data_IF_570122459453
#
_entry.id   IF_570122459453
#
_cell.length_a   1.000
_cell.length_b   1.000
_cell.length_c   1.000
_cell.angle_alpha   90.00
_cell.angle_beta   90.00
_cell.angle_gamma   90.00
#
_symmetry.space_group_name_H-M   'P 1'
#
loop_
_entity.id
_entity.type
_entity.pdbx_description
1 polymer ?
#
# COMPACT_ATOMS: atom_id res chain seq x y z
N UNK A 1 33.80 -12.22 24.92
CA UNK A 1 33.29 -12.49 22.99
C UNK A 1 34.82 -11.30 22.44
N UNK A 2 35.27 -11.62 21.31
CA UNK A 2 36.13 -10.63 20.76
C UNK A 2 35.12 -10.40 19.70
N UNK A 3 35.82 -8.57 19.58
CA UNK A 3 34.94 -7.87 18.92
C UNK A 3 35.18 -8.20 17.58
N UNK A 4 35.46 -8.74 16.77
CA UNK A 4 35.84 -9.34 15.76
C UNK A 4 33.95 -10.63 15.50
N UNK A 5 33.90 -11.12 16.72
CA UNK A 5 32.82 -12.27 16.83
C UNK A 5 31.35 -11.24 16.58
N UNK A 6 31.21 -10.29 17.45
CA UNK A 6 30.04 -9.43 17.76
C UNK A 6 29.51 -8.56 16.18
N UNK A 7 30.82 -8.50 15.76
CA UNK A 7 30.74 -7.79 14.22
C UNK A 7 30.46 -8.41 13.33
N UNK A 8 31.07 -10.11 12.91
CA UNK A 8 30.53 -10.75 12.12
C UNK A 8 29.00 -10.97 12.88
N UNK A 9 28.69 -11.43 13.76
CA UNK A 9 27.00 -11.59 14.36
C UNK A 9 26.16 -10.53 13.80
N UNK A 10 26.59 -9.26 14.40
CA UNK A 10 25.92 -8.11 14.01
C UNK A 10 25.33 -8.19 12.17
N UNK A 11 26.83 -8.28 11.64
CA UNK A 11 26.61 -8.42 10.28
C UNK A 11 25.73 -9.54 9.28
N UNK A 12 25.79 -10.33 10.19
CA UNK A 12 24.48 -11.39 10.50
C UNK A 12 23.09 -11.17 10.27
N UNK A 13 22.82 -10.61 11.47
CA UNK A 13 21.60 -9.79 11.38
C UNK A 13 21.30 -9.26 10.84
N UNK A 14 21.82 -8.32 10.36
CA UNK A 14 21.77 -7.03 9.01
C UNK A 14 21.65 -7.70 7.68
N UNK A 15 22.31 -8.49 7.35
CA UNK A 15 21.68 -9.59 6.35
C UNK A 15 20.72 -9.77 5.90
N UNK A 16 20.34 -10.96 6.96
CA UNK A 16 19.15 -11.69 7.73
C UNK A 16 17.31 -10.39 7.39
N UNK A 17 18.04 -9.78 8.17
CA UNK A 17 16.84 -7.99 7.89
C UNK A 17 16.94 -8.02 6.64
N UNK A 18 17.70 -7.31 6.00
CA UNK A 18 17.56 -6.80 4.53
C UNK A 18 17.40 -8.51 3.83
N UNK A 19 17.44 -9.51 3.89
CA UNK A 19 17.27 -10.54 3.11
C UNK A 19 15.57 -10.40 3.24
N UNK A 20 14.91 -10.79 4.36
CA UNK A 20 13.48 -11.06 4.66
C UNK A 20 12.92 -9.66 4.06
N UNK A 21 13.24 -8.50 4.78
CA UNK A 21 12.73 -7.14 4.32
C UNK A 21 12.66 -6.74 3.25
N UNK A 22 13.32 -7.07 1.95
CA UNK A 22 13.77 -6.81 0.86
C UNK A 22 13.54 -7.54 -0.08
N UNK A 23 13.09 -9.13 0.07
CA UNK A 23 12.30 -10.10 -0.53
C UNK A 23 11.20 -10.01 -1.10
N UNK A 24 10.99 -9.44 -2.27
CA UNK A 24 9.88 -9.47 -3.22
C UNK A 24 9.40 -10.60 -3.75
N UNK A 25 8.38 -11.66 -3.97
CA UNK A 25 7.89 -12.80 -4.21
C UNK A 25 7.13 -12.86 -5.27
N UNK A 26 6.59 -11.74 -5.82
CA UNK A 26 5.51 -11.35 -7.19
C UNK A 26 6.73 -11.28 -8.55
N UNK A 27 5.59 -11.92 -9.67
CA UNK A 27 5.94 -11.97 -11.16
C UNK A 27 5.75 -10.58 -11.54
N UNK A 28 7.60 -10.00 -11.53
CA UNK A 28 7.32 -8.73 -12.38
C UNK A 28 6.56 -8.50 -13.76
N UNK A 29 5.57 -9.28 -14.49
CA UNK A 29 4.23 -9.50 -15.88
C UNK A 29 3.62 -9.18 -15.44
N UNK A 30 2.89 -8.09 -16.01
CA UNK A 30 1.88 -8.06 -16.22
C UNK A 30 0.61 -9.02 -16.28
N UNK A 31 0.00 -8.69 -15.92
CA UNK A 31 -1.46 -10.37 -15.65
C UNK A 31 -2.72 -9.78 -16.82
N UNK A 32 -2.45 -8.36 -17.37
CA UNK A 32 -3.41 -8.24 -18.48
C UNK A 32 -2.72 -8.70 -19.97
N UNK A 33 -3.78 -9.25 -20.84
CA UNK A 33 -3.44 -10.13 -21.80
C UNK A 33 -4.91 -9.69 -22.52
N UNK A 34 -5.46 -10.26 -24.31
CA UNK A 34 -6.56 -10.21 -24.66
C UNK A 34 -6.63 -11.61 -24.92
N UNK A 35 -8.05 -12.18 -24.80
CA UNK A 35 -8.46 -12.89 -25.02
C UNK A 35 -8.87 -13.36 -26.50
N UNK A 36 -8.26 -14.52 -27.19
CA UNK A 36 -7.89 -14.98 -27.88
C UNK A 36 -9.38 -15.13 -28.79
N UNK A 37 -10.59 -15.85 -27.80
CA UNK A 37 -11.93 -16.67 -28.77
C UNK A 37 -12.43 -15.26 -29.03
N UNK A 38 -12.33 -14.03 -28.36
CA UNK A 38 -13.04 -12.56 -28.17
C UNK A 38 -12.28 -11.25 -28.19
N UNK A 39 -11.15 -11.33 -28.03
CA UNK A 39 -10.43 -10.07 -27.76
C UNK A 39 -10.66 -8.89 -26.62
N UNK A 40 -11.18 -9.45 -25.47
CA UNK A 40 -11.67 -9.11 -24.54
C UNK A 40 -10.42 -9.02 -23.55
N UNK A 41 -10.04 -7.79 -22.91
CA UNK A 41 -8.94 -7.42 -22.07
C UNK A 41 -9.26 -8.34 -20.74
N UNK A 42 -8.76 -9.48 -20.34
CA UNK A 42 -8.26 -10.19 -19.44
C UNK A 42 -7.45 -9.54 -18.43
N UNK A 43 -8.05 -9.47 -16.94
CA UNK A 43 -7.29 -9.16 -15.82
C UNK A 43 -6.95 -9.94 -14.58
N UNK A 44 -5.44 -10.56 -14.65
CA UNK A 44 -5.11 -11.19 -13.66
C UNK A 44 -5.46 -10.86 -12.25
N UNK A 45 -4.79 -11.21 -11.24
CA UNK A 45 -4.67 -11.21 -9.81
C UNK A 45 -3.80 -9.77 -10.18
N UNK A 46 -2.71 -9.63 -10.55
CA UNK A 46 -1.78 -8.15 -10.74
C UNK A 46 -1.28 -7.81 -11.98
N UNK A 47 -2.55 -7.06 -12.60
CA UNK A 47 -3.02 -6.57 -13.93
C UNK A 47 -3.26 -5.17 -13.74
N UNK A 48 -2.97 -4.12 -14.42
CA UNK A 48 -3.12 -3.01 -14.48
C UNK A 48 -2.84 -2.13 -16.14
N UNK A 49 -3.63 -1.74 -16.71
CA UNK A 49 -3.67 -0.93 -17.47
C UNK A 49 -4.27 0.65 -17.52
N UNK A 50 -3.86 1.19 -18.44
CA UNK A 50 -4.33 2.56 -18.43
C UNK A 50 -3.98 3.97 -19.26
N UNK A 51 -4.53 4.55 -19.71
CA UNK A 51 -4.72 5.50 -20.76
C UNK A 51 -3.20 6.19 -21.17
N UNK A 52 -2.73 6.46 -22.35
CA UNK A 52 -1.67 6.45 -22.38
C UNK A 52 -1.49 7.81 -22.58
N UNK A 53 -2.41 8.84 -22.88
CA UNK A 53 -2.00 10.17 -22.77
C UNK A 53 -3.15 10.42 -21.44
N UNK A 54 -2.94 11.55 -20.65
CA UNK A 54 -4.08 12.19 -19.83
C UNK A 54 -5.74 12.65 -20.26
N UNK A 55 -6.38 12.39 -19.82
CA UNK A 55 -7.56 12.87 -19.93
C UNK A 55 -7.18 14.18 -20.22
N UNK A 56 -7.50 15.54 -21.10
CA UNK A 56 -7.64 16.55 -20.43
C UNK A 56 -8.39 17.69 -19.98
N UNK A 57 -7.96 18.84 -18.69
CA UNK A 57 -8.55 19.36 -18.27
C UNK A 57 -10.26 19.89 -18.79
N UNK A 58 -10.39 20.55 -20.15
CA UNK A 58 -11.21 21.11 -21.07
C UNK A 58 -12.19 19.52 -21.25
N UNK A 59 -12.24 18.85 -21.90
CA UNK A 59 -12.22 17.43 -22.21
C UNK A 59 -13.90 17.09 -21.37
N UNK A 60 -12.86 17.18 -19.78
CA UNK A 60 -13.40 16.48 -18.72
C UNK A 60 -14.53 17.88 -18.58
N UNK A 61 -14.40 19.08 -17.84
CA UNK A 61 -14.85 19.83 -17.88
C UNK A 61 -16.53 20.43 -18.75
N UNK A 62 -16.25 19.96 -19.99
CA UNK A 62 -17.56 19.93 -21.28
C UNK A 62 -17.90 18.16 -20.66
N UNK A 63 -17.57 17.65 -20.24
CA UNK A 63 -18.30 15.77 -19.72
C UNK A 63 -19.32 16.46 -19.07
N UNK A 64 -18.67 16.92 -17.69
CA UNK A 64 -19.40 17.43 -16.78
C UNK A 64 -20.60 18.06 -16.33
N UNK A 65 -20.32 19.47 -17.33
CA UNK A 65 -21.36 20.64 -17.82
C UNK A 65 -22.36 19.92 -18.44
N UNK A 66 -21.95 18.91 -19.48
CA UNK A 66 -23.41 18.41 -20.73
C UNK A 66 -23.98 16.81 -19.84
N UNK A 67 -23.35 16.49 -19.08
CA UNK A 67 -23.41 14.97 -18.99
C UNK A 67 -22.69 14.15 -19.21
N UNK A 68 -22.48 12.82 -18.70
CA UNK A 68 -21.41 11.98 -19.21
C UNK A 68 -22.55 10.42 -18.86
N UNK A 69 -21.60 9.46 -20.09
CA UNK A 69 -22.44 8.12 -19.89
C UNK A 69 -21.09 7.59 -19.76
N UNK A 70 -20.96 6.43 -18.88
CA UNK A 70 -19.51 5.87 -18.43
C UNK A 70 -20.29 4.18 -19.04
N UNK A 71 -19.92 3.08 -20.22
CA UNK A 71 -20.16 1.87 -20.37
C UNK A 71 -19.63 1.08 -20.13
N UNK A 72 -19.68 -0.28 -19.46
CA UNK A 72 -18.69 -1.60 -19.13
C UNK A 72 -19.25 -2.73 -19.64
N UNK A 73 -19.17 -3.66 -20.52
CA UNK A 73 -19.06 -4.94 -21.00
C UNK A 73 -18.65 -5.60 -19.65
N UNK A 74 -18.46 -6.07 -18.55
CA UNK A 74 -17.76 -6.67 -17.87
C UNK A 74 -18.01 -8.00 -17.63
N UNK A 75 -16.73 -9.08 -16.87
CA UNK A 75 -17.51 -10.32 -16.59
C UNK A 75 -16.03 -10.73 -15.29
N UNK A 76 -16.66 -10.40 -14.05
CA UNK A 76 -15.65 -10.72 -12.65
C UNK A 76 -15.21 -12.59 -12.92
N UNK A 77 -14.47 -12.70 -12.19
CA UNK A 77 -13.93 -14.22 -11.93
C UNK A 77 -14.55 -14.46 -10.46
N UNK A 78 -14.22 -13.48 -9.42
CA UNK A 78 -14.68 -13.87 -8.09
C UNK A 78 -15.64 -12.68 -7.37
N UNK A 79 -16.33 -13.35 -6.10
CA UNK A 79 -17.21 -12.08 -5.95
C UNK A 79 -17.27 -12.48 -4.53
N UNK A 80 -15.78 -13.28 -3.68
CA UNK A 80 -15.66 -13.67 -2.54
C UNK A 80 -15.22 -12.28 -1.66
N UNK A 81 -14.79 -11.14 -2.21
CA UNK A 81 -13.57 -10.39 -1.47
C UNK A 81 -14.44 -8.82 -0.88
N UNK A 82 -14.28 -8.80 0.47
CA UNK A 82 -14.61 -8.00 1.24
C UNK A 82 -14.50 -6.61 1.03
N UNK A 83 -13.15 -6.37 0.20
CA UNK A 83 -12.84 -5.23 0.10
C UNK A 83 -13.08 -4.58 -1.30
N UNK A 84 -13.09 -3.48 -1.42
CA UNK A 84 -12.68 -2.67 -2.86
C UNK A 84 -12.30 -2.94 -3.92
N UNK A 85 -12.38 -3.71 -5.21
CA UNK A 85 -12.11 -4.29 -6.66
C UNK A 85 -11.87 -3.29 -7.17
N UNK A 86 -11.31 -2.45 -7.79
CA UNK A 86 -11.58 -1.04 -9.02
C UNK A 86 -11.39 -1.43 -10.09
N UNK A 87 -12.57 -2.21 -10.80
CA UNK A 87 -12.90 -1.67 -12.45
C UNK A 87 -12.48 -1.10 -13.06
N UNK A 88 -13.00 0.02 -12.64
CA UNK A 88 -12.70 1.80 -13.27
C UNK A 88 -12.03 2.85 -12.24
N UNK A 89 -11.11 3.32 -12.21
CA UNK A 89 -10.70 4.40 -11.80
C UNK A 89 -10.12 5.83 -12.73
N UNK A 90 -10.70 6.50 -12.33
CA UNK A 90 -10.36 7.98 -13.15
C UNK A 90 -9.52 8.98 -11.75
N UNK A 91 -8.47 9.24 -12.48
CA UNK A 91 -7.79 9.90 -11.08
C UNK A 91 -6.91 10.97 -11.61
N UNK A 92 -6.23 11.90 -11.35
CA UNK A 92 -5.28 12.66 -10.93
C UNK A 92 -3.86 12.09 -10.37
N UNK A 93 -3.98 11.61 -9.35
CA UNK A 93 -3.21 10.76 -8.60
C UNK A 93 -3.68 11.11 -6.82
N UNK A 94 -4.30 12.19 -6.70
CA UNK A 94 -4.73 12.26 -5.61
C UNK A 94 -6.26 11.57 -4.82
N UNK A 95 -6.48 10.71 -4.29
CA UNK A 95 -6.98 9.82 -3.51
C UNK A 95 -8.61 10.60 -3.19
N UNK A 96 -8.44 11.96 -2.80
CA UNK A 96 -9.86 12.61 -2.75
C UNK A 96 -10.69 12.84 -3.96
N UNK A 97 -9.60 13.25 -4.92
CA UNK A 97 -10.00 13.96 -6.48
C UNK A 97 -9.62 12.46 -7.64
N UNK A 98 -11.10 11.54 -7.50
CA UNK A 98 -10.97 10.65 -7.78
C UNK A 98 -12.68 10.12 -8.31
N UNK A 99 -12.98 9.48 -9.51
CA UNK A 99 -13.95 9.16 -9.86
C UNK A 99 -13.89 7.08 -9.66
N UNK A 100 -14.73 6.37 -9.00
CA UNK A 100 -13.95 5.09 -8.86
C UNK A 100 -15.63 4.21 -9.80
N UNK A 101 -15.42 3.31 -10.09
CA UNK A 101 -16.63 2.31 -10.44
C UNK A 101 -16.10 0.93 -9.77
N UNK A 102 -15.98 0.15 -8.78
CA UNK A 102 -15.67 -0.73 -7.89
C UNK A 102 -16.30 -1.73 -7.53
N UNK A 103 -15.89 -3.11 -7.37
CA UNK A 103 -16.69 -4.30 -6.86
C UNK A 103 -16.26 -4.64 -6.18
N UNK A 104 -17.57 -4.67 -4.97
CA UNK A 104 -17.69 -5.16 -3.69
C UNK A 104 -18.01 -6.42 -3.35
N UNK A 105 -17.96 -7.44 -3.27
CA UNK A 105 -18.20 -8.69 -3.12
C UNK A 105 -19.32 -8.68 -4.48
N UNK A 106 -21.26 -8.84 -4.15
CA UNK A 106 -21.89 -8.87 -5.78
C UNK A 106 -22.67 -7.19 -5.47
N UNK A 107 -21.75 -6.21 -5.16
CA UNK A 107 -22.15 -4.69 -5.87
C UNK A 107 -21.03 -4.22 -6.60
N UNK A 108 -21.71 -3.58 -7.71
CA UNK A 108 -21.03 -2.51 -8.02
C UNK A 108 -21.63 -1.27 -7.60
N UNK A 109 -20.03 -0.56 -7.24
CA UNK A 109 -20.44 1.21 -5.87
C UNK A 109 -19.44 2.01 -7.35
N UNK A 110 -20.56 3.15 -7.30
CA UNK A 110 -19.79 4.31 -8.19
C UNK A 110 -20.03 5.29 -6.88
N UNK A 111 -18.43 5.96 -6.98
CA UNK A 111 -18.70 7.11 -5.99
C UNK A 111 -17.61 7.87 -6.17
N UNK A 112 -17.24 9.09 -5.86
CA UNK A 112 -15.69 9.90 -5.42
C UNK A 112 -15.12 10.05 -4.40
N UNK A 113 -13.65 9.92 -4.30
CA UNK A 113 -12.57 10.37 -3.13
C UNK A 113 -12.59 8.84 -2.65
N UNK A 114 -12.04 8.62 -1.85
CA UNK A 114 -11.08 7.53 -0.94
C UNK A 114 -12.55 7.03 0.06
N UNK A 115 -13.37 7.46 0.65
CA UNK A 115 -14.18 7.17 1.41
C UNK A 115 -15.16 5.77 1.51
N UNK A 116 -13.94 4.47 1.52
CA UNK A 116 -14.14 3.42 0.69
C UNK A 116 -14.88 2.90 2.34
N UNK A 117 -14.57 3.23 3.48
CA UNK A 117 -15.42 2.13 4.73
C UNK A 117 -16.51 3.19 5.10
N UNK A 118 -17.03 4.19 4.52
CA UNK A 118 -17.99 5.16 4.64
C UNK A 118 -17.97 5.72 5.54
N UNK A 119 -16.87 6.47 6.44
CA UNK A 119 -17.22 7.10 7.41
C UNK A 119 -17.43 8.47 7.41
N UNK A 120 -17.34 8.94 6.42
CA UNK A 120 -17.36 10.23 5.82
C UNK A 120 -18.89 10.62 4.82
N UNK A 121 -19.61 9.42 5.10
CA UNK A 121 -21.14 8.94 4.31
C UNK A 121 -21.01 9.86 2.97
N UNK A 122 -20.08 9.74 2.34
CA UNK A 122 -19.74 10.75 0.77
C UNK A 122 -20.94 9.93 -0.03
N UNK A 123 -21.58 10.80 -1.06
CA UNK A 123 -22.65 10.52 -2.32
C UNK A 123 -22.02 9.42 -3.02
N UNK A 124 -22.72 7.91 -2.84
CA UNK A 124 -22.53 7.10 -3.68
C UNK A 124 -23.83 6.31 -3.98
N UNK A 125 -23.72 5.38 -5.35
CA UNK A 125 -24.88 4.53 -6.22
C UNK A 125 -24.31 3.28 -6.26
N UNK A 126 -25.30 2.15 -5.59
CA UNK A 126 -25.12 1.08 -5.59
C UNK A 126 -25.57 0.02 -6.36
N UNK A 127 -25.59 -0.74 -6.97
CA UNK A 127 -26.33 -1.89 -8.09
C UNK A 127 -25.85 -3.68 -7.33
N UNK A 128 -26.71 -4.10 -6.59
CA UNK A 128 -26.46 -5.84 -6.60
C UNK A 128 -26.49 -6.29 -7.89
N UNK A 129 -25.34 -7.43 -8.27
CA UNK A 129 -25.35 -7.91 -9.17
C UNK A 129 -26.19 -8.98 -8.84
N UNK A 130 -26.87 -9.82 -9.48
CA UNK A 130 -28.08 -10.93 -9.54
C UNK A 130 -27.73 -12.06 -9.69
N UNK A 131 -26.86 -12.36 -11.04
CA UNK A 131 -26.33 -13.35 -11.88
C UNK A 131 -25.16 -13.41 -11.36
N UNK A 132 -24.32 -14.00 -10.49
CA UNK A 132 -22.61 -14.11 -10.31
C UNK A 132 -22.11 -14.73 -11.53
N UNK A 133 -22.51 -15.56 -12.44
CA UNK A 133 -21.88 -16.47 -13.38
C UNK A 133 -22.39 -16.03 -15.00
N UNK A 134 -23.21 -15.34 -15.00
CA UNK A 134 -23.59 -14.97 -16.49
C UNK A 134 -23.14 -14.01 -17.39
N UNK A 135 -21.82 -14.78 -17.07
CA UNK A 135 -20.71 -14.28 -18.55
C UNK A 135 -20.81 -13.05 -18.10
N UNK A 136 -20.59 -11.67 -19.58
CA UNK A 136 -21.00 -10.45 -19.35
C UNK A 136 -21.88 -9.78 -19.57
N UNK A 137 -21.62 -8.75 -18.65
CA UNK A 137 -22.81 -7.80 -17.79
C UNK A 137 -22.52 -6.28 -19.37
N UNK A 138 -23.90 -5.96 -18.85
CA UNK A 138 -23.18 -4.56 -19.41
C UNK A 138 -23.27 -3.84 -18.18
N UNK A 139 -22.89 -2.25 -17.67
CA UNK A 139 -22.84 -1.72 -16.82
C UNK A 139 -23.42 -0.46 -17.58
N UNK A 140 -24.22 0.16 -17.58
CA UNK A 140 -24.23 1.88 -17.32
C UNK A 140 -24.25 2.47 -16.28
N UNK A 141 -23.53 3.45 -16.30
CA UNK A 141 -23.12 4.80 -15.44
C UNK A 141 -24.01 6.08 -16.08
N UNK A 142 -24.89 6.48 -16.26
CA UNK A 142 -24.80 8.08 -16.68
C UNK A 142 -25.15 9.26 -15.09
N UNK A 143 -24.85 10.24 -15.88
CA UNK A 143 -24.68 11.55 -15.43
C UNK A 143 -25.23 12.72 -15.99
N UNK A 144 -26.23 13.39 -15.19
CA UNK A 144 -26.85 14.48 -15.77
C UNK A 144 -27.22 15.64 -14.62
N UNK A 145 -27.08 17.16 -15.00
CA UNK A 145 -27.38 17.91 -13.96
C UNK A 145 -28.29 17.65 -13.15
N UNK A 146 -29.23 16.66 -13.70
CA UNK A 146 -30.62 16.69 -12.33
C UNK A 146 -30.56 14.86 -12.35
N UNK A 147 -29.89 14.17 -12.75
CA UNK A 147 -29.44 12.43 -12.06
C UNK A 147 -28.32 12.10 -12.54
N UNK A 148 -28.29 11.29 -11.37
CA UNK A 148 -27.32 10.16 -11.63
C UNK A 148 -28.14 9.03 -11.47
N UNK A 149 -27.83 7.97 -12.53
CA UNK A 149 -27.95 6.59 -12.98
C UNK A 149 -27.57 5.55 -12.93
N UNK A 150 -27.66 4.28 -12.37
CA UNK A 150 -26.90 3.10 -12.11
C UNK A 150 -27.56 1.89 -13.05
N UNK A 151 -27.59 1.54 -14.24
CA UNK A 151 -27.75 -0.12 -14.87
C UNK A 151 -27.45 -1.20 -14.94
N UNK A 152 -27.92 -2.11 -14.47
CA UNK A 152 -26.78 -3.41 -15.50
C UNK A 152 -28.02 -4.25 -15.75
N UNK A 153 -26.97 -5.28 -17.01
CA UNK A 153 -28.72 -5.57 -17.68
C UNK A 153 -28.95 -6.75 -17.14
N UNK A 154 -30.45 -6.56 -17.15
CA UNK A 154 -31.65 -7.38 -16.37
C UNK A 154 -32.24 -7.19 -15.04
N UNK A 155 -31.02 -5.88 -14.55
CA UNK A 155 -31.95 -5.34 -13.15
C UNK A 155 -32.37 -3.79 -13.51
N UNK A 156 -33.48 -3.56 -12.55
CA UNK A 156 -33.65 -2.30 -12.43
C UNK A 156 -32.97 -0.87 -12.36
N UNK A 157 -32.89 -0.11 -13.15
CA UNK A 157 -32.40 0.97 -12.54
C UNK A 157 -32.35 1.33 -11.64
N UNK A 158 -31.06 2.26 -10.80
CA UNK A 158 -31.18 2.85 -9.61
C UNK A 158 -30.69 3.98 -10.06
N UNK A 159 -31.75 5.09 -9.65
CA UNK A 159 -31.80 6.43 -9.54
C UNK A 159 -31.65 7.24 -8.43
N UNK A 160 -30.47 8.42 -8.55
CA UNK A 160 -30.18 9.21 -7.61
C UNK A 160 -30.67 10.96 -7.98
N UNK A 161 -30.88 11.87 -7.04
CA UNK A 161 -31.55 12.98 -7.77
C UNK A 161 -30.23 13.91 -7.38
N UNK A 162 -29.79 14.67 -8.70
CA UNK A 162 -28.57 15.28 -8.98
C UNK A 162 -27.88 14.59 -9.32
N UNK A 163 -26.29 15.24 -9.97
CA UNK A 163 -25.08 14.41 -10.34
C UNK A 163 -24.31 14.49 -8.76
N UNK A 164 -24.12 13.57 -8.24
CA UNK A 164 -24.06 13.12 -7.42
C UNK A 164 -22.31 12.69 -7.08
N UNK A 165 -22.06 12.01 -8.50
CA UNK A 165 -20.32 12.01 -9.06
C UNK A 165 -20.20 12.70 -9.92
N UNK A 166 -18.97 12.94 -10.25
CA UNK A 166 -18.35 13.46 -11.71
C UNK A 166 -16.94 13.06 -12.04
N UNK A 167 -16.45 13.26 -13.22
CA UNK A 167 -15.02 12.85 -13.26
C UNK A 167 -14.49 14.20 -13.00
N UNK A 168 -13.27 13.89 -12.56
CA UNK A 168 -12.09 15.16 -11.26
C UNK A 168 -11.45 15.50 -12.45
N UNK A 169 -11.60 16.71 -12.23
CA UNK A 169 -10.82 17.49 -13.26
C UNK A 169 -9.76 18.23 -12.76
N UNK A 170 -8.44 18.65 -13.37
CA UNK A 170 -6.98 18.68 -13.09
C UNK A 170 -6.61 19.16 -14.07
N UNK A 171 -5.46 20.46 -13.94
CA UNK A 171 -4.73 21.13 -14.93
C UNK A 171 -4.14 20.57 -15.36
N UNK A 172 -3.15 19.36 -14.56
CA UNK A 172 -2.78 18.32 -14.96
C UNK A 172 -3.16 17.34 -16.40
N UNK A 173 -4.44 17.02 -16.08
CA UNK A 173 -5.90 16.26 -16.68
C UNK A 173 -5.24 14.83 -16.02
N UNK A 174 -6.23 13.78 -16.36
CA UNK A 174 -6.77 12.65 -15.36
C UNK A 174 -6.12 11.36 -16.09
N UNK A 175 -5.91 10.38 -15.62
CA UNK A 175 -5.41 9.44 -16.23
C UNK A 175 -6.88 8.27 -15.72
N UNK A 176 -7.22 7.66 -16.45
CA UNK A 176 -8.21 6.31 -16.91
C UNK A 176 -7.14 5.11 -16.51
N UNK A 177 -7.58 4.64 -15.41
CA UNK A 177 -6.64 2.77 -14.94
C UNK A 177 -7.91 2.51 -14.98
N UNK A 178 -7.85 0.85 -15.43
CA UNK A 178 -8.42 -0.14 -15.04
C UNK A 178 -7.42 -1.41 -14.27
N UNK A 179 -8.44 -2.50 -13.82
CA UNK A 179 -8.03 -3.37 -12.79
C UNK A 179 -7.62 -2.84 -11.36
N UNK A 180 -6.71 -1.44 -11.44
CA UNK A 180 -5.81 -1.30 -9.76
C UNK A 180 -5.86 0.20 -10.16
N UNK A 181 -5.40 0.78 -8.95
CA UNK A 181 -5.08 2.08 -8.68
C UNK A 181 -3.11 2.37 -9.03
N UNK A 182 -2.86 3.83 -8.99
CA UNK A 182 -1.62 3.37 -9.52
C UNK A 182 -0.39 2.94 -8.42
N UNK A 183 -1.14 2.65 -7.43
CA UNK A 183 0.04 2.00 -6.34
C UNK A 183 -0.34 0.39 -6.25
N UNK A 184 -1.01 -0.45 -7.27
CA UNK A 184 -1.28 -1.82 -7.25
C UNK A 184 -1.77 -2.49 -6.47
N UNK A 185 -2.85 -1.10 -5.80
CA UNK A 185 -3.57 -2.18 -4.79
C UNK A 185 -5.13 -2.18 -5.24
N UNK A 186 -5.83 -2.86 -4.49
CA UNK A 186 -7.80 -2.28 -4.62
C UNK A 186 -8.28 -3.73 -6.77
N UNK A 187 -6.93 -4.71 -6.78
CA UNK A 187 -7.16 -5.52 -8.06
C UNK A 187 -8.24 -5.79 -8.76
N UNK A 188 -8.96 -5.53 -9.54
CA UNK A 188 -9.98 -6.29 -9.81
C UNK A 188 -9.78 -7.52 -11.04
N UNK A 189 -10.21 -8.24 -11.05
CA UNK A 189 -10.04 -9.69 -11.50
C UNK A 189 -11.20 -9.66 -11.86
N UNK A 190 -11.00 -10.07 -13.59
CA UNK A 190 -12.37 -10.70 -14.76
C UNK A 190 -11.83 -10.30 -16.38
N UNK A 191 -13.14 -10.10 -16.94
CA UNK A 191 -12.60 -9.76 -18.43
C UNK A 191 -13.51 -8.58 -18.51
N UNK A 192 -13.02 -7.56 -19.24
CA UNK A 192 -13.84 -6.48 -19.91
C UNK A 192 -13.66 -6.24 -21.74
N UNK A 193 -15.01 -6.45 -21.90
CA UNK A 193 -14.84 -6.68 -23.28
C UNK A 193 -15.26 -5.42 -23.99
N UNK A 194 -16.43 -4.54 -23.31
CA UNK A 194 -15.83 -2.85 -23.76
C UNK A 194 -15.92 -1.99 -23.15
N UNK A 195 -15.07 -1.21 -23.22
CA UNK A 195 -15.43 0.32 -22.32
C UNK A 195 -16.05 1.51 -23.46
N UNK A 196 -16.96 2.05 -23.20
CA UNK A 196 -17.10 3.49 -23.82
C UNK A 196 -17.21 4.77 -22.83
N UNK A 197 -16.92 6.15 -22.91
CA UNK A 197 -17.08 7.25 -21.83
C UNK A 197 -17.39 8.65 -22.82
N UNK A 198 -18.47 8.62 -23.02
CA UNK A 198 -19.22 9.62 -23.96
C UNK A 198 -19.91 10.83 -23.23
N UNK A 199 -20.28 11.84 -24.03
CA UNK A 199 -20.99 13.25 -23.47
C UNK A 199 -22.73 12.47 -23.96
N UNK A 200 -23.28 13.12 -22.58
CA UNK A 200 -24.83 13.22 -22.88
C UNK A 200 -25.10 14.43 -24.03
N UNK A 201 -24.78 14.85 -24.53
CA UNK A 201 -25.08 16.39 -25.39
C UNK A 201 -25.47 15.44 -27.35
N UNK A 202 -26.04 15.20 -27.71
CA UNK A 202 -26.15 14.62 -28.89
C UNK A 202 -26.06 15.72 -29.79
N UNK A 203 -24.65 15.34 -30.34
CA UNK A 203 -23.93 16.35 -31.28
C UNK A 203 -23.33 15.24 -32.52
N UNK A 204 -23.88 15.52 -33.45
CA UNK A 204 -24.00 14.63 -34.38
C UNK A 204 -21.99 14.17 -35.20
N UNK A 205 -21.38 14.85 -34.04
CA UNK A 205 -19.73 14.89 -34.60
C UNK A 205 -19.07 14.57 -33.16
N UNK A 206 -19.48 14.22 -31.73
CA UNK A 206 -18.74 14.05 -30.76
C UNK A 206 -18.23 12.51 -30.57
N UNK A 207 -17.31 12.54 -30.87
CA UNK A 207 -16.46 11.16 -30.83
C UNK A 207 -16.52 10.55 -29.08
N UNK A 208 -16.80 9.39 -28.46
CA UNK A 208 -16.20 9.37 -27.01
C UNK A 208 -15.08 10.01 -26.79
N UNK A 209 -14.45 10.03 -25.76
CA UNK A 209 -13.55 10.35 -25.09
C UNK A 209 -12.87 8.97 -24.97
N UNK A 210 -13.37 8.17 -24.99
CA UNK A 210 -12.77 6.46 -24.72
C UNK A 210 -13.57 5.65 -25.57
N UNK A 211 -13.53 4.86 -26.40
CA UNK A 211 -13.80 3.31 -26.78
C UNK A 211 -13.22 2.69 -27.32
N UNK A 212 -14.14 1.75 -26.70
CA UNK A 212 -13.06 0.55 -26.93
C UNK A 212 -14.32 -1.01 -27.14
N UNK A 213 -14.13 -1.50 -27.96
CA UNK A 213 -15.07 -2.60 -28.40
C UNK A 213 -14.44 -3.76 -29.17
N UNK A 214 -14.31 -5.18 -27.93
CA UNK A 214 -13.96 -6.59 -28.78
C UNK A 214 -14.65 -7.13 -29.96
N UNK A 215 -14.15 -6.61 -31.07
CA UNK A 215 -14.91 -7.39 -31.99
C UNK A 215 -14.13 -8.90 -32.41
N UNK A 216 -12.90 -8.79 -32.14
CA UNK A 216 -12.22 -9.90 -32.85
C UNK A 216 -10.73 -9.40 -31.97
N UNK A 217 -9.70 -10.28 -31.59
CA UNK A 217 -8.57 -10.11 -31.46
C UNK A 217 -7.56 -9.46 -31.54
N UNK A 218 -7.39 -9.71 -33.13
CA UNK A 218 -6.60 -8.91 -33.62
C UNK A 218 -6.73 -6.90 -33.82
N UNK A 219 -8.42 -6.77 -34.04
CA UNK A 219 -8.36 -5.64 -34.31
C UNK A 219 -9.04 -4.97 -32.43
N UNK A 220 -9.52 -5.82 -32.03
CA UNK A 220 -9.64 -5.19 -30.39
C UNK A 220 -7.94 -4.58 -29.62
N UNK A 221 -7.13 -5.23 -30.25
CA UNK A 221 -5.75 -4.93 -30.38
C UNK A 221 -4.87 -3.52 -30.48
N UNK A 222 -5.96 -3.61 -32.17
CA UNK A 222 -5.65 -2.08 -32.98
C UNK A 222 -6.46 -1.13 -32.43
N UNK A 223 -7.22 -1.32 -31.98
CA UNK A 223 -8.94 -0.28 -31.22
C UNK A 223 -7.98 -0.01 -30.28
N UNK A 224 -7.34 -0.65 -29.12
CA UNK A 224 -6.97 -0.30 -28.28
C UNK A 224 -5.64 0.20 -28.08
N UNK A 225 -4.54 -0.31 -28.97
CA UNK A 225 -3.17 0.23 -29.20
C UNK A 225 -3.35 1.87 -29.39
N UNK A 226 -4.42 2.29 -29.64
CA UNK A 226 -4.60 3.68 -29.85
C UNK A 226 -4.94 5.06 -28.73
N UNK A 227 -4.96 3.86 -27.51
CA UNK A 227 -5.52 4.65 -26.48
C UNK A 227 -5.03 3.64 -25.09
N UNK A 228 -4.83 2.88 -24.98
CA UNK A 228 -4.65 2.07 -23.74
C UNK A 228 -3.19 1.71 -23.69
N UNK A 229 -2.80 1.74 -22.73
CA UNK A 229 -1.42 0.98 -22.44
C UNK A 229 -1.41 0.13 -21.47
N UNK A 230 -1.06 -1.32 -21.91
CA UNK A 230 -0.04 -2.29 -21.06
C UNK A 230 0.88 -2.66 -21.20
N UNK A 231 1.62 -2.06 -19.74
CA UNK A 231 3.06 -2.43 -19.41
C UNK A 231 3.48 -3.47 -19.76
N UNK A 232 4.73 -3.99 -20.15
CA UNK A 232 5.10 -5.84 -20.44
C UNK A 232 5.58 -6.09 -18.78
N UNK A 233 5.95 -4.97 -17.80
CA UNK A 233 6.51 -5.32 -16.63
C UNK A 233 5.21 -4.29 -15.93
N UNK A 234 4.93 -4.87 -14.82
CA UNK A 234 4.31 -4.24 -13.92
C UNK A 234 4.82 -3.29 -13.03
N UNK A 235 4.65 -2.58 -13.68
CA UNK A 235 5.01 -1.01 -12.38
C UNK A 235 4.33 0.02 -11.20
N UNK A 236 4.57 0.19 -10.39
CA UNK A 236 3.86 1.56 -9.48
C UNK A 236 4.04 2.69 -10.40
N UNK A 237 2.82 3.13 -10.84
CA UNK A 237 2.45 4.97 -11.39
C UNK A 237 3.09 5.89 -10.04
N UNK A 238 2.71 5.48 -8.95
CA UNK A 238 2.85 6.43 -7.83
C UNK A 238 3.79 5.52 -6.78
N UNK A 239 5.05 6.31 -6.03
CA UNK A 239 5.13 5.18 -4.71
C UNK A 239 4.96 6.37 -3.73
N UNK A 240 4.67 5.40 -2.72
CA UNK A 240 4.21 5.53 -1.61
C UNK A 240 5.02 5.63 -0.32
N UNK A 241 5.53 6.52 0.43
CA UNK A 241 7.34 6.21 0.98
C UNK A 241 6.44 6.77 2.95
N UNK A 242 6.50 5.89 3.67
CA UNK A 242 6.24 6.15 4.64
C UNK A 242 4.90 6.42 5.23
N UNK A 243 3.99 5.79 4.34
CA UNK A 243 2.18 6.00 4.88
C UNK A 243 2.26 6.16 6.15
N UNK A 244 1.59 7.18 6.59
CA UNK A 244 1.19 7.17 8.27
C UNK A 244 -0.11 6.59 8.26
N UNK A 245 -0.33 5.22 8.72
CA UNK A 245 -2.35 4.47 9.50
C UNK A 245 -2.37 4.85 10.51
N UNK A 246 -2.93 5.23 10.84
CA UNK A 246 -3.79 5.42 12.84
C UNK A 246 -3.54 3.86 13.78
N UNK A 247 -3.02 4.15 14.18
CA UNK A 247 -2.31 3.28 15.21
C UNK A 247 -3.74 2.38 15.85
N UNK A 248 -4.37 1.47 14.91
CA UNK A 248 -5.77 0.97 15.29
C UNK A 248 -5.71 -0.34 15.72
N UNK A 249 -5.04 -0.93 16.94
CA UNK A 249 -4.33 -2.33 17.21
C UNK A 249 -5.36 -3.47 17.35
N UNK A 250 -6.79 -3.08 16.66
CA UNK A 250 -8.10 -4.50 16.68
C UNK A 250 -8.25 -5.60 15.68
N UNK A 251 -6.61 -5.54 15.29
CA UNK A 251 -6.24 -6.93 14.01
C UNK A 251 -5.73 -7.84 14.36
N UNK A 252 -5.57 -8.99 14.66
CA UNK A 252 -4.59 -9.96 15.20
C UNK A 252 -3.57 -10.08 14.17
N UNK A 253 -3.77 -10.02 13.18
CA UNK A 253 -2.75 -10.10 11.68
C UNK A 253 -1.98 -8.66 12.25
N UNK A 254 -2.14 -7.36 12.69
CA UNK A 254 -1.45 -5.99 12.75
C UNK A 254 -0.46 -6.39 14.08
N UNK A 255 -1.20 -6.50 15.12
CA UNK A 255 -0.51 -7.21 16.26
C UNK A 255 0.81 -8.01 15.89
N UNK A 256 0.18 -9.22 15.37
CA UNK A 256 1.33 -9.56 14.84
C UNK A 256 2.57 -9.23 13.70
N UNK A 257 2.31 -8.11 13.29
CA UNK A 257 3.40 -7.66 11.76
C UNK A 257 3.93 -6.83 13.55
N UNK A 258 3.27 -6.19 13.97
CA UNK A 258 4.17 -5.10 15.16
C UNK A 258 5.26 -5.72 16.16
N UNK A 259 4.98 -6.86 16.45
CA UNK A 259 5.49 -7.90 16.97
C UNK A 259 6.73 -8.52 16.23
N UNK A 260 6.59 -8.64 14.87
CA UNK A 260 7.44 -9.57 14.18
C UNK A 260 8.60 -7.92 13.94
N UNK A 261 8.23 -6.61 13.95
CA UNK A 261 8.91 -5.47 13.75
C UNK A 261 9.20 -5.25 15.18
N UNK A 262 9.30 -5.04 16.15
CA UNK A 262 9.67 -5.03 17.72
C UNK A 262 10.80 -5.77 17.65
N UNK A 263 10.48 -6.83 17.61
CA UNK A 263 11.14 -8.41 18.40
C UNK A 263 12.58 -8.52 17.28
N UNK A 264 11.99 -8.14 16.13
CA UNK A 264 13.07 -8.37 15.07
C UNK A 264 14.56 -7.38 15.07
N UNK A 265 13.96 -6.37 15.62
CA UNK A 265 15.06 -5.15 15.73
C UNK A 265 16.00 -5.27 17.03
N UNK A 266 15.37 -6.45 18.24
CA UNK A 266 16.04 -6.36 19.53
C UNK A 266 17.88 -7.32 19.55
N UNK A 267 17.64 -7.97 18.85
CA UNK A 267 19.03 -8.48 17.99
C UNK A 267 20.37 -7.62 17.89
N UNK A 268 19.75 -6.69 16.71
CA UNK A 268 20.54 -5.84 15.89
C UNK A 268 20.96 -4.84 17.17
N UNK A 269 20.16 -4.57 17.99
CA UNK A 269 19.87 -2.98 19.09
C UNK A 269 20.85 -3.99 19.81
N UNK A 270 20.88 -5.08 20.73
CA UNK A 270 21.83 -5.77 21.90
C UNK A 270 23.55 -5.91 21.63
N UNK A 271 23.50 -6.40 19.82
CA UNK A 271 24.41 -6.21 19.50
C UNK A 271 25.51 -4.69 18.79
N UNK A 272 25.19 -4.07 18.32
CA UNK A 272 25.44 -2.77 18.07
C UNK A 272 25.39 -2.34 19.57
N UNK A 273 24.83 -1.80 20.45
CA UNK A 273 25.04 -1.36 22.09
C UNK A 273 26.27 -2.24 22.56
N UNK A 274 26.30 -3.45 22.16
CA UNK A 274 27.78 -3.89 22.88
C UNK A 274 29.07 -3.86 21.99
N UNK A 275 29.32 -3.46 21.00
CA UNK A 275 30.17 -3.34 20.11
C UNK A 275 30.67 -1.46 20.60
N UNK A 276 29.12 -1.07 20.57
CA UNK A 276 29.75 0.48 21.05
C UNK A 276 30.02 0.50 22.38
N UNK A 277 29.50 0.29 23.64
CA UNK A 277 29.87 -0.30 24.84
C UNK A 277 31.38 -0.57 24.48
N UNK A 278 31.99 -1.51 23.88
CA UNK A 278 33.43 -1.86 24.47
C UNK A 278 34.30 -1.03 23.62
N UNK A 279 33.88 -0.15 22.33
CA UNK A 279 34.95 0.86 21.93
C UNK A 279 35.00 1.94 22.87
N UNK A 280 33.57 2.38 23.43
CA UNK A 280 33.35 3.41 24.27
C UNK A 280 34.11 3.52 25.45
N UNK A 281 33.96 2.18 26.34
CA UNK A 281 34.70 1.64 27.36
C UNK A 281 36.06 2.67 28.00
N UNK A 282 36.40 2.64 26.79
CA UNK A 282 38.32 3.43 26.69
C UNK A 282 38.10 4.91 26.75
N UNK A 283 36.99 5.71 26.78
CA UNK A 283 36.62 6.80 26.92
C UNK A 283 36.66 7.29 28.17
N UNK A 284 37.19 8.27 28.56
CA UNK A 284 36.77 8.92 29.87
C UNK A 284 35.63 9.58 30.00
N UNK A 285 34.60 8.94 30.18
CA UNK A 285 33.14 9.92 30.87
C UNK A 285 33.61 9.96 32.56
N UNK A 286 33.10 11.11 32.06
CA UNK A 286 33.19 11.79 33.84
C UNK A 286 32.21 10.82 34.76
N UNK A 287 30.82 10.20 33.98
CA UNK A 287 30.13 9.80 34.63
C UNK A 287 29.54 8.23 34.23
N UNK A 288 29.26 6.93 34.10
CA UNK A 288 28.87 5.99 33.65
C UNK A 288 27.44 5.65 33.02
N UNK A 289 26.57 6.84 34.10
CA UNK A 289 25.53 7.14 33.45
C UNK A 289 25.35 7.58 32.06
N UNK A 290 26.47 8.84 31.70
CA UNK A 290 26.62 9.49 30.44
C UNK A 290 26.85 8.57 29.33
N UNK A 291 27.73 7.59 29.95
CA UNK A 291 28.46 6.85 28.84
C UNK A 291 27.25 5.78 28.22
N UNK A 292 26.04 5.19 29.10
CA UNK A 292 25.15 4.23 29.78
C UNK A 292 23.70 5.07 28.45
N UNK A 293 23.76 6.15 28.77
CA UNK A 293 22.74 7.34 28.07
C UNK A 293 23.32 7.11 26.57
N UNK A 294 24.47 7.94 26.41
CA UNK A 294 25.48 7.71 24.50
C UNK A 294 25.22 6.36 24.17
N UNK A 295 25.55 5.23 24.47
CA UNK A 295 24.69 3.53 24.04
C UNK A 295 23.63 3.60 23.73
N UNK A 296 22.76 4.02 24.50
CA UNK A 296 21.25 3.96 23.98
C UNK A 296 20.97 4.95 22.73
N UNK A 297 21.19 6.27 23.01
CA UNK A 297 20.99 7.11 22.08
C UNK A 297 21.42 7.02 20.62
N UNK A 298 23.02 6.50 20.67
CA UNK A 298 23.85 6.24 19.14
C UNK A 298 22.77 5.15 18.61
N UNK A 299 22.38 3.79 19.49
CA UNK A 299 21.61 2.53 19.20
C UNK A 299 20.64 2.91 18.33
N UNK A 300 19.77 3.83 19.28
CA UNK A 300 18.46 4.18 18.75
C UNK A 300 18.48 4.90 17.31
N UNK A 301 19.81 5.88 17.06
CA UNK A 301 19.80 6.48 15.91
C UNK A 301 19.66 5.57 15.08
N UNK A 302 20.98 4.85 14.89
CA UNK A 302 21.41 3.46 14.23
C UNK A 302 19.89 3.26 13.65
N UNK A 303 19.23 2.10 14.59
CA UNK A 303 18.10 1.67 14.28
C UNK A 303 16.83 2.30 13.58
N UNK A 304 16.80 3.39 14.01
CA UNK A 304 16.47 4.77 12.88
C UNK A 304 16.91 4.76 11.76
N UNK A 305 17.91 4.47 11.29
CA UNK A 305 18.33 4.49 10.15
C UNK A 305 18.59 3.22 9.46
N UNK A 306 19.07 2.19 9.71
CA UNK A 306 18.67 0.85 9.38
C UNK A 306 17.24 0.85 9.40
N UNK A 307 16.17 0.95 9.70
CA UNK A 307 14.40 1.16 9.65
C UNK A 307 14.78 1.66 8.46
N UNK A 308 15.02 3.11 8.29
CA UNK A 308 14.21 3.56 7.37
C UNK A 308 14.81 3.49 6.03
N UNK A 309 16.43 3.01 5.90
CA UNK A 309 16.47 2.51 4.68
C UNK A 309 15.84 1.15 4.24
N UNK A 310 15.85 0.36 5.00
CA UNK A 310 14.66 -1.01 5.09
C UNK A 310 13.27 -0.54 4.27
N UNK A 311 12.36 0.48 4.70
CA UNK A 311 11.36 1.25 4.58
C UNK A 311 11.41 1.94 3.65
N UNK A 312 12.46 2.75 3.16
CA UNK A 312 12.23 3.52 2.09
C UNK A 312 12.62 2.22 0.72
N UNK A 313 13.46 1.40 0.86
CA UNK A 313 14.01 0.06 0.11
C UNK A 313 12.05 -0.17 -0.55
N UNK A 314 11.37 -0.58 0.76
CA UNK A 314 10.15 -1.46 0.63
C UNK A 314 9.39 -0.43 -0.33
N UNK A 315 9.19 0.58 -0.31
CA UNK A 315 8.83 1.86 -1.42
C UNK A 315 8.72 1.06 -3.26
N UNK A 316 9.83 0.33 -3.21
CA UNK A 316 9.75 -0.08 -4.63
C UNK A 316 9.53 -1.08 -4.65
N UNK A 317 9.40 -2.25 -3.85
CA UNK A 317 8.51 -3.42 -3.95
C UNK A 317 6.89 -3.08 -4.24
N UNK A 318 6.36 -4.39 -5.21
CA UNK A 318 5.32 -4.01 -6.01
C UNK A 318 4.33 -4.50 -4.44
N UNK A 319 4.64 -5.35 -3.41
CA UNK A 319 3.93 -6.01 -2.44
C UNK A 319 3.83 -5.54 -0.77
N UNK A 320 4.71 -4.87 -0.88
CA UNK A 320 5.37 -4.05 0.55
C UNK A 320 4.75 -2.76 0.69
N UNK A 321 4.42 -2.09 1.32
CA UNK A 321 4.14 -0.70 1.93
C UNK A 321 4.64 -0.06 3.00
N UNK A 322 5.31 0.47 2.75
CA UNK A 322 6.32 1.59 3.62
C UNK A 322 5.36 2.12 4.45
N UNK A 323 5.79 1.97 5.68
CA UNK A 323 5.26 2.10 7.19
C UNK A 323 5.80 3.01 8.31
N UNK A 324 5.36 4.09 8.19
CA UNK A 324 6.07 5.17 9.33
C UNK A 324 6.27 4.23 11.09
N UNK A 325 5.12 3.61 10.94
CA UNK A 325 4.65 2.62 12.18
C UNK A 325 5.55 1.47 12.20
N UNK A 326 6.01 1.05 11.01
CA UNK A 326 7.03 -0.05 10.67
C UNK A 326 8.44 0.46 11.36
N UNK A 327 8.64 1.88 10.60
CA UNK A 327 10.04 2.74 11.19
C UNK A 327 10.19 2.88 12.73
N UNK A 328 8.90 3.30 13.49
CA UNK A 328 8.71 3.32 14.75
C UNK A 328 9.02 2.11 15.52
N UNK A 329 8.34 1.28 15.23
CA UNK A 329 8.70 -0.35 16.14
C UNK A 329 9.88 -1.05 15.94
N UNK A 330 10.62 -0.56 14.89
CA UNK A 330 11.92 -1.51 14.46
C UNK A 330 13.25 -0.29 15.92
N UNK A 331 13.18 0.67 15.04
CA UNK A 331 13.35 1.99 16.10
C UNK A 331 13.06 1.57 17.85
N UNK A 332 12.38 1.47 18.25
CA UNK A 332 11.56 0.82 19.64
C UNK A 332 12.30 -0.65 19.83
N UNK A 333 12.16 -1.08 19.18
CA UNK A 333 13.19 -2.80 19.05
C UNK A 333 14.33 -2.35 19.28
N UNK A 334 15.13 -2.05 18.45
CA UNK A 334 16.48 -1.62 18.77
C UNK A 334 17.27 -0.77 20.12
N UNK A 335 15.94 -0.10 20.57
CA UNK A 335 16.60 0.69 21.71
C UNK A 335 16.21 -0.18 22.94
N UNK A 336 15.40 -0.93 22.87
CA UNK A 336 14.83 -2.07 24.06
C UNK A 336 16.59 -3.39 23.78
N UNK A 337 16.98 -3.27 22.69
CA UNK A 337 17.91 -4.19 22.52
C UNK A 337 19.17 -3.49 23.30
N UNK A 338 19.11 -2.64 23.00
CA UNK A 338 20.39 -1.51 24.10
C UNK A 338 20.20 -1.34 25.78
N UNK A 339 18.43 -1.12 26.21
CA UNK A 339 18.10 -1.27 27.51
C UNK A 339 18.53 -2.48 28.13
N UNK A 340 18.26 -3.51 27.39
CA UNK A 340 18.54 -4.80 27.63
C UNK A 340 19.66 -5.22 28.29
N UNK A 341 20.70 -4.76 27.49
CA UNK A 341 22.30 -4.90 27.54
C UNK A 341 22.58 -4.07 28.97
N UNK A 342 21.84 -2.78 29.02
CA UNK A 342 22.91 -1.76 29.96
C UNK A 342 22.19 -2.20 31.56
N UNK A 343 20.40 -2.94 31.56
CA UNK A 343 20.25 -3.24 32.59
C UNK A 343 20.80 -4.29 32.90
N UNK A 344 21.55 -5.29 32.12
CA UNK A 344 22.47 -6.45 32.17
C UNK A 344 23.38 -6.11 33.10
N UNK A 345 24.15 -5.03 32.28
CA UNK A 345 25.76 -4.48 33.15
C UNK A 345 25.43 -3.90 34.74
N UNK A 346 24.24 -3.47 34.70
CA UNK A 346 23.91 -2.48 35.98
C UNK A 346 23.73 -3.68 36.76
N UNK A 347 22.57 -4.54 36.72
CA UNK A 347 22.54 -6.15 37.48
C UNK A 347 23.76 -6.29 38.11
N UNK A 348 24.52 -6.55 36.95
CA UNK A 348 26.04 -7.54 36.91
C UNK A 348 26.69 -6.80 38.47
N UNK A 349 26.56 -5.23 37.96
CA UNK A 349 27.22 -4.37 38.80
C UNK A 349 26.68 -4.38 40.79
N UNK A 350 25.48 -4.35 40.76
CA UNK A 350 24.90 -4.35 41.82
C UNK A 350 25.38 -5.83 42.45
N UNK A 351 24.67 -6.64 42.03
CA UNK A 351 25.30 -7.96 42.34
C UNK A 351 26.71 -8.20 43.13
N UNK A 352 27.61 -8.24 42.05
CA UNK A 352 28.84 -8.31 42.49
C UNK A 352 29.58 -7.37 43.67
N UNK A 353 28.93 -6.23 43.74
CA UNK A 353 29.13 -5.21 44.84
C UNK A 353 28.67 -5.78 45.76
N UNK A 354 27.66 -6.15 46.18
CA UNK A 354 27.55 -6.70 47.41
C UNK A 354 28.38 -7.80 47.74
N UNK A 355 28.50 -8.64 47.11
CA UNK A 355 29.63 -9.59 47.73
C UNK A 355 31.07 -9.04 48.39
N UNK A 356 31.81 -7.69 47.70
CA UNK A 356 32.59 -7.59 48.01
C UNK A 356 32.27 -6.99 49.26
N UNK A 357 31.25 -6.01 49.46
CA UNK A 357 31.15 -5.68 51.32
C UNK A 357 30.93 -6.68 51.82
N UNK A 358 30.16 -8.24 51.08
CA UNK A 358 30.56 -8.79 52.72
C UNK A 358 31.59 -9.40 52.72
N UNK A 359 32.26 -9.67 51.83
CA UNK A 359 33.67 -10.63 51.87
C UNK A 359 34.89 -9.56 52.57
N UNK A 360 34.55 -8.48 52.41
CA UNK A 360 35.52 -7.15 53.49
C UNK A 360 34.69 -6.52 54.89
N UNK A 361 33.72 -7.30 55.10
CA UNK A 361 33.17 -7.17 56.38
C UNK A 361 33.85 -8.33 57.56
N UNK A 362 33.77 -9.66 56.70
CA UNK A 362 34.10 -10.69 57.29
C UNK A 362 36.22 -10.80 57.40
N UNK A 363 36.28 -10.29 56.41
CA UNK A 363 38.02 -9.81 56.81
C UNK A 363 38.27 -8.49 57.71
N UNK A 364 37.42 -7.45 58.01
CA UNK A 364 37.59 -7.00 58.98
C UNK A 364 36.76 -7.17 60.37
N UNK A 365 36.83 -8.79 60.49
CA UNK A 365 36.16 -9.64 62.06
C UNK A 365 37.68 -10.06 61.99
N UNK A 366 38.40 -10.68 61.55
CA UNK A 366 39.17 -11.49 61.46
C UNK A 366 40.46 -10.95 61.59
N UNK A 367 40.70 -9.69 61.69
CA UNK A 367 41.71 -8.90 62.76
C UNK A 367 41.93 -8.03 63.41
N UNK A 368 40.49 -8.69 64.49
CA UNK A 368 40.00 -7.89 65.79
C UNK A 368 40.12 -9.01 66.69
N UNK A 369 40.87 -9.82 66.50
CA UNK A 369 40.91 -10.96 67.75
C UNK A 369 42.54 -11.49 68.18
#
# INVERSE_FOLDING_TARGET
MSNKLLLIALMSVVISMLYIGLKDSVPSKNQVHYSENDGALIFGERALAYSKNYLLQRQIDALNADGFEIKINFSPVSYENNHFQFLLLISDGDPDRQLIIAQVRDYIIVMNGDDYNHSRNTPRIRIKISNRFKGYQQLSLRVDKKKTSLSLTGLPEVKRTGAIVKIPSAPTGVRLLLSANEILDNNWRGAIKSLSIASLADRPQLHPLVDFDAKNGPSAIADSAGWLLIPEKLTMLKRVVLETASFDINSQSRMRDMLLNTFGFIPFGLLLAAIIQQQFARFSFSCRYYQYSFVVILTSFASLSLSFVIEYSQSWLITRHSSQQDLYLNTVGGTLGACILIISYKLREVVFSTDKSAAERERGQIHKH
#
